data_IF_391670099335
#
_entry.id   IF_391670099335
#
_cell.length_a   1.000
_cell.length_b   1.000
_cell.length_c   1.000
_cell.angle_alpha   90.00
_cell.angle_beta   90.00
_cell.angle_gamma   90.00
#
_symmetry.space_group_name_H-M   'P 1'
#
loop_
_entity.id
_entity.type
_entity.pdbx_description
1 polymer ?
#
# COMPACT_ATOMS: atom_id res chain seq x y z
N UNK A 1 7.82 20.04 8.75
CA UNK A 1 6.82 20.34 8.17
C UNK A 1 5.68 18.81 7.33
N UNK A 2 6.99 17.70 7.25
CA UNK A 2 6.38 16.25 7.22
C UNK A 2 4.96 16.06 7.70
N UNK A 3 4.71 16.11 8.86
CA UNK A 3 3.65 15.69 9.57
C UNK A 3 2.67 16.24 8.66
N UNK A 4 2.55 17.84 8.83
CA UNK A 4 1.37 18.31 7.99
C UNK A 4 1.28 18.07 6.97
N UNK A 5 1.79 17.49 6.16
CA UNK A 5 1.50 17.09 4.55
C UNK A 5 0.69 15.91 4.69
N UNK A 6 1.88 14.98 5.60
CA UNK A 6 0.68 13.66 5.92
C UNK A 6 -0.55 13.80 6.15
N UNK A 7 -0.81 14.40 7.41
CA UNK A 7 -1.82 14.52 7.68
C UNK A 7 -2.78 15.53 6.58
N UNK A 8 -2.78 16.48 6.02
CA UNK A 8 -3.42 16.95 5.15
C UNK A 8 -3.59 16.45 3.65
N UNK A 9 -2.55 15.48 3.17
CA UNK A 9 -2.78 14.22 2.16
C UNK A 9 -3.99 13.14 2.40
N UNK A 10 -3.63 12.56 4.16
CA UNK A 10 -4.76 12.18 4.51
C UNK A 10 -6.53 12.42 4.69
N UNK A 11 -6.38 14.02 4.74
CA UNK A 11 -7.54 14.15 4.77
C UNK A 11 -8.03 14.55 2.98
N UNK A 12 -6.90 14.82 2.45
CA UNK A 12 -8.10 14.83 1.17
C UNK A 12 -8.55 13.87 0.61
N UNK A 13 -7.76 12.53 0.61
CA UNK A 13 -7.49 11.45 -0.06
C UNK A 13 -8.93 10.70 0.96
N UNK A 14 -9.53 10.95 2.01
CA UNK A 14 -10.50 10.27 3.05
C UNK A 14 -12.13 11.01 2.33
N UNK A 15 -11.60 12.39 1.76
CA UNK A 15 -12.67 12.91 1.31
C UNK A 15 -13.13 13.24 0.12
N UNK A 16 -12.12 12.59 -1.04
CA UNK A 16 -12.10 12.06 -2.01
C UNK A 16 -11.82 11.02 -2.85
N UNK A 17 -12.45 9.79 -2.30
CA UNK A 17 -12.28 8.16 -1.70
C UNK A 17 -12.00 7.79 -3.18
N UNK A 18 -12.75 8.36 -4.14
CA UNK A 18 -13.19 7.87 -5.56
C UNK A 18 -12.18 8.37 -6.98
N UNK A 19 -12.05 9.09 -6.44
CA UNK A 19 -10.48 9.91 -7.50
C UNK A 19 -9.26 9.05 -7.81
N UNK A 20 -9.30 8.22 -9.00
CA UNK A 20 -8.24 7.36 -9.66
C UNK A 20 -6.77 8.69 -9.24
N UNK A 21 -5.71 7.27 -8.98
CA UNK A 21 -4.17 7.96 -9.13
C UNK A 21 -3.92 6.77 -9.73
N UNK A 22 -3.47 6.74 -10.84
CA UNK A 22 -2.21 6.39 -11.66
C UNK A 22 -0.90 6.23 -11.19
N UNK A 23 -0.43 5.13 -10.30
CA UNK A 23 0.76 4.89 -9.51
C UNK A 23 1.62 3.87 -10.48
N UNK A 24 2.75 4.89 -10.64
CA UNK A 24 4.02 3.93 -11.15
C UNK A 24 4.29 2.40 -10.20
N UNK A 25 4.01 0.89 -10.56
CA UNK A 25 4.42 -0.03 -10.54
C UNK A 25 5.61 -0.60 -11.11
N UNK A 26 6.34 -0.90 -10.77
CA UNK A 26 7.93 -1.49 -11.59
C UNK A 26 7.36 -3.19 -11.41
N UNK A 27 6.99 -3.28 -12.83
CA UNK A 27 6.47 -4.38 -12.92
C UNK A 27 7.24 -5.40 -12.62
N UNK A 28 6.51 -6.31 -11.34
CA UNK A 28 6.47 -7.77 -10.73
C UNK A 28 6.99 -8.64 -12.09
N UNK A 29 7.83 -8.06 -12.97
CA UNK A 29 7.97 -9.93 -14.06
C UNK A 29 8.36 -11.06 -13.27
N UNK A 30 7.06 -11.72 -12.67
CA UNK A 30 7.36 -12.84 -12.18
C UNK A 30 6.21 -13.85 -12.18
N UNK A 31 6.52 -15.04 -11.73
CA UNK A 31 5.17 -16.21 -11.93
C UNK A 31 5.20 -16.41 -10.30
N UNK A 32 3.70 -16.61 -10.55
CA UNK A 32 2.97 -16.56 -8.67
C UNK A 32 2.97 -18.52 -9.37
N UNK A 33 3.42 -19.04 -8.37
CA UNK A 33 3.59 -20.58 -8.21
C UNK A 33 2.41 -20.84 -7.50
N UNK A 34 1.63 -21.03 -7.57
CA UNK A 34 0.66 -21.88 -6.88
C UNK A 34 0.62 -23.63 -7.05
N UNK A 35 0.47 -23.93 -5.83
CA UNK A 35 0.64 -25.78 -5.57
C UNK A 35 1.50 -26.01 -5.27
N UNK A 36 2.86 -25.72 -4.95
CA UNK A 36 4.30 -25.73 -5.21
C UNK A 36 4.91 -25.89 -6.36
N UNK A 37 4.05 -25.38 -7.31
CA UNK A 37 4.60 -24.83 -8.81
C UNK A 37 4.10 -25.56 -9.96
N UNK A 38 2.66 -26.25 -9.31
CA UNK A 38 2.14 -27.31 -10.21
C UNK A 38 1.51 -26.58 -11.50
N UNK A 39 1.04 -25.05 -11.17
CA UNK A 39 0.10 -24.23 -11.74
C UNK A 39 1.10 -22.63 -11.80
N UNK A 40 1.54 -22.16 -12.63
CA UNK A 40 2.04 -20.69 -12.88
C UNK A 40 1.19 -20.18 -13.80
N UNK A 41 1.01 -19.01 -13.31
CA UNK A 41 0.49 -17.77 -14.18
C UNK A 41 1.12 -16.62 -14.46
N UNK A 42 0.96 -16.71 -15.40
CA UNK A 42 2.39 -15.12 -15.86
C UNK A 42 1.91 -14.37 -15.42
N UNK A 43 2.35 -13.10 -14.83
CA UNK A 43 1.99 -12.03 -14.22
C UNK A 43 2.55 -10.95 -15.15
N UNK A 44 2.01 -10.93 -16.27
CA UNK A 44 2.36 -9.69 -17.17
C UNK A 44 1.71 -8.24 -16.37
N UNK A 45 2.60 -7.93 -15.20
CA UNK A 45 2.45 -6.38 -14.82
C UNK A 45 2.57 -5.50 -15.52
N UNK A 46 1.23 -4.83 -15.51
CA UNK A 46 1.17 -3.55 -15.91
C UNK A 46 2.07 -2.21 -15.38
N UNK A 47 2.83 -1.91 -16.15
CA UNK A 47 3.82 -0.61 -15.47
C UNK A 47 3.10 0.17 -14.77
N UNK A 48 1.19 0.36 -15.22
CA UNK A 48 0.48 1.59 -14.19
C UNK A 48 -0.33 0.67 -13.66
N UNK A 49 -0.19 1.02 -12.50
CA UNK A 49 -1.58 0.46 -11.43
C UNK A 49 -2.71 1.95 -11.47
N UNK A 50 -4.12 1.68 -11.56
CA UNK A 50 -4.40 2.75 -11.36
C UNK A 50 -4.82 2.08 -9.86
N UNK A 51 -4.79 2.88 -8.76
CA UNK A 51 -5.73 2.86 -7.32
C UNK A 51 -6.51 3.96 -7.31
N UNK A 52 -7.22 3.64 -6.09
CA UNK A 52 -8.54 4.76 -5.87
C UNK A 52 -7.29 5.79 -4.37
N UNK A 53 -7.41 6.72 -4.42
CA UNK A 53 -6.94 8.16 -3.49
C UNK A 53 -7.87 6.58 -2.13
N UNK A 54 -9.05 6.59 -1.92
CA UNK A 54 -9.47 5.84 -0.96
C UNK A 54 -8.47 4.85 -0.69
N UNK A 55 -7.72 3.67 -1.57
CA UNK A 55 -6.91 2.47 -1.10
C UNK A 55 -5.08 3.16 -0.45
N UNK A 56 -5.27 4.36 -0.86
CA UNK A 56 -4.15 5.43 -0.67
C UNK A 56 -4.60 5.73 1.22
N UNK A 57 -5.35 6.44 1.01
CA UNK A 57 -6.06 6.49 2.34
C UNK A 57 -5.56 5.57 3.28
N UNK A 58 -6.25 3.86 3.00
CA UNK A 58 -6.45 3.26 4.02
C UNK A 58 -4.76 2.68 4.25
N UNK A 59 -3.68 2.73 3.48
CA UNK A 59 -2.61 2.07 2.88
C UNK A 59 -1.92 3.34 4.45
N UNK A 60 -2.54 4.29 4.02
CA UNK A 60 -1.74 5.57 5.05
C UNK A 60 -1.96 5.18 6.56
N UNK A 61 -3.58 4.77 6.65
CA UNK A 61 -3.94 4.31 8.03
C UNK A 61 -3.08 3.23 8.34
N UNK A 62 -2.65 2.25 7.82
CA UNK A 62 -1.91 0.80 8.12
C UNK A 62 -0.53 1.67 8.57
N UNK A 63 0.01 2.54 7.94
CA UNK A 63 1.81 2.84 8.00
C UNK A 63 1.53 3.12 9.56
N UNK A 64 0.71 4.33 9.99
CA UNK A 64 0.57 5.00 10.88
C UNK A 64 0.27 3.77 12.13
N UNK A 65 -0.60 3.24 11.91
CA UNK A 65 -0.78 1.76 13.25
C UNK A 65 -0.05 1.26 13.09
N UNK A 66 1.14 0.83 12.46
CA UNK A 66 2.05 0.18 12.28
C UNK A 66 3.00 1.09 13.26
N UNK A 67 3.35 2.25 12.77
CA UNK A 67 4.42 2.99 13.30
C UNK A 67 3.75 2.50 15.09
N UNK A 68 2.91 2.85 15.23
CA UNK A 68 2.28 3.17 16.51
C UNK A 68 2.05 1.56 17.35
N UNK A 69 1.85 0.66 16.54
CA UNK A 69 2.20 -0.43 17.52
C UNK A 69 3.65 -0.66 17.35
N UNK A 70 4.65 -1.09 16.73
CA UNK A 70 5.99 -0.84 16.94
C UNK A 70 6.40 0.04 18.07
N UNK A 71 6.15 1.07 18.28
CA UNK A 71 6.08 2.05 19.69
C UNK A 71 5.66 1.51 20.79
N UNK A 72 4.45 1.20 20.89
CA UNK A 72 3.57 0.80 22.54
C UNK A 72 3.70 -1.29 22.31
N UNK A 73 4.14 -1.86 21.39
CA UNK A 73 4.18 -3.03 21.55
C UNK A 73 6.06 -3.52 21.30
N UNK A 74 6.58 -3.54 22.59
CA UNK A 74 7.78 -3.47 22.72
C UNK A 74 7.76 -5.08 22.08
N UNK A 75 8.23 -5.36 20.91
CA UNK A 75 9.27 -6.19 20.33
C UNK A 75 10.41 -7.08 20.89
N UNK A 76 10.62 -7.94 22.52
CA UNK A 76 11.40 -8.14 22.91
C UNK A 76 11.93 -7.00 23.98
N UNK A 77 10.88 -7.06 25.27
CA UNK A 77 11.46 -7.48 26.31
C UNK A 77 11.12 -8.84 27.44
N UNK A 78 12.27 -9.68 27.33
CA UNK A 78 12.54 -10.62 27.62
C UNK A 78 11.91 -11.99 26.66
#
# INVERSE_FOLDING_TARGET
SVTWTFCATALICTWYPDVPITVYQPAADGSIRFLWGLISYPVKGDQTVTLTTGAVAWAQLHIVSLVLSAYFMPVGTK
#
